data_IF_759012143326
#
_entry.id   IF_759012143326
#
_cell.length_a   1.000
_cell.length_b   1.000
_cell.length_c   1.000
_cell.angle_alpha   90.00
_cell.angle_beta   90.00
_cell.angle_gamma   90.00
#
_symmetry.space_group_name_H-M   'P 1'
#
loop_
_entity.id
_entity.type
_entity.pdbx_description
1 polymer ?
#
# COMPACT_ATOMS: atom_id res chain seq x y z
N UNK A 1 44.94 7.85 -25.49
CA UNK A 1 44.50 9.02 -24.75
C UNK A 1 43.10 8.41 -25.31
N UNK A 2 42.43 7.30 -24.17
CA UNK A 2 41.41 7.17 -23.78
C UNK A 2 40.09 7.46 -22.67
N UNK A 3 39.43 8.59 -23.66
CA UNK A 3 38.47 9.79 -22.97
C UNK A 3 37.99 8.66 -21.94
N UNK A 4 38.24 9.43 -20.52
CA UNK A 4 37.41 8.97 -19.27
C UNK A 4 35.93 9.48 -19.74
N UNK A 5 35.00 8.10 -19.34
CA UNK A 5 33.55 7.94 -19.25
C UNK A 5 33.48 8.68 -18.13
N UNK A 6 32.83 10.20 -18.74
CA UNK A 6 31.87 10.46 -17.23
C UNK A 6 30.44 9.16 -17.29
N UNK A 7 31.11 8.79 -15.66
CA UNK A 7 29.81 8.58 -15.24
C UNK A 7 28.62 9.33 -14.32
N UNK A 8 27.71 9.50 -15.39
CA UNK A 8 26.88 10.06 -14.80
C UNK A 8 26.10 9.29 -13.68
N UNK A 9 26.70 9.56 -12.81
CA UNK A 9 26.20 9.57 -11.31
C UNK A 9 25.09 10.14 -11.17
N UNK A 10 23.84 10.09 -12.06
CA UNK A 10 22.79 10.15 -11.37
C UNK A 10 22.53 10.32 -9.58
N UNK A 11 23.17 11.72 -9.30
CA UNK A 11 22.69 12.00 -8.23
C UNK A 11 21.18 11.13 -7.89
N UNK A 12 21.04 10.32 -6.93
CA UNK A 12 19.58 10.03 -6.49
C UNK A 12 19.68 10.45 -5.37
N UNK A 13 19.45 11.86 -5.52
CA UNK A 13 18.67 12.47 -4.23
C UNK A 13 17.78 11.90 -3.85
N UNK A 14 17.81 11.35 -2.66
CA UNK A 14 16.67 11.20 -2.18
C UNK A 14 15.50 11.98 -2.75
N UNK A 15 14.38 11.67 -3.73
CA UNK A 15 13.34 12.28 -3.90
C UNK A 15 12.51 12.21 -2.50
N UNK A 16 12.31 13.63 -2.45
CA UNK A 16 11.24 14.23 -1.31
C UNK A 16 10.18 13.15 -1.54
N UNK A 17 9.90 13.46 -2.71
CA UNK A 17 8.10 12.48 -3.02
C UNK A 17 8.27 11.09 -3.41
N UNK A 18 7.83 10.05 -3.30
CA UNK A 18 7.21 9.07 -4.40
C UNK A 18 5.90 8.85 -4.69
N UNK A 19 5.84 7.72 -5.53
CA UNK A 19 4.62 7.93 -5.86
C UNK A 19 4.78 6.24 -5.84
N UNK A 20 3.76 5.49 -5.70
CA UNK A 20 3.35 4.01 -6.16
C UNK A 20 1.90 4.03 -6.62
N UNK A 21 1.06 2.77 -7.76
CA UNK A 21 0.29 2.71 -8.26
C UNK A 21 0.47 1.39 -7.40
N UNK A 22 -0.69 0.89 -7.25
CA UNK A 22 -1.33 -1.12 -6.93
C UNK A 22 -2.62 -1.05 -8.01
N UNK A 23 -2.56 -2.61 -8.31
CA UNK A 23 -4.04 -2.96 -8.70
C UNK A 23 -3.76 -4.22 -8.19
N UNK A 24 -5.17 -4.96 -8.00
CA UNK A 24 -5.36 -6.49 -8.20
C UNK A 24 -6.90 -6.39 -8.18
N UNK A 25 -7.16 -7.42 -8.43
CA UNK A 25 -8.21 -7.83 -8.67
C UNK A 25 -8.53 -9.41 -8.19
N UNK A 26 -9.95 -9.85 -7.38
CA UNK A 26 -10.61 -11.23 -7.10
C UNK A 26 -11.84 -11.50 -7.58
N UNK A 27 -12.19 -12.48 -8.38
CA UNK A 27 -13.20 -13.45 -8.14
C UNK A 27 -14.42 -13.48 -7.28
N UNK A 28 -15.41 -12.96 -7.07
CA UNK A 28 -16.25 -13.94 -6.23
C UNK A 28 -16.82 -15.42 -6.08
N UNK A 29 -16.26 -16.03 -4.90
CA UNK A 29 -16.68 -17.64 -4.92
C UNK A 29 -17.47 -17.73 -3.51
N UNK A 30 -18.24 -18.36 -3.77
CA UNK A 30 -19.68 -19.37 -2.87
C UNK A 30 -18.69 -19.89 -2.10
N UNK A 31 -19.28 -19.35 -0.49
CA UNK A 31 -18.57 -20.26 1.04
C UNK A 31 -17.38 -19.88 1.72
N UNK A 32 -17.14 -18.81 0.95
CA UNK A 32 -16.19 -17.95 1.91
C UNK A 32 -15.84 -16.64 2.34
N UNK A 33 -15.66 -16.16 3.54
CA UNK A 33 -16.07 -14.70 4.24
C UNK A 33 -15.64 -13.82 2.76
N UNK A 34 -16.28 -12.46 2.82
CA UNK A 34 -16.14 -11.57 1.84
C UNK A 34 -15.03 -10.52 3.24
N UNK A 35 -13.82 -10.33 2.82
CA UNK A 35 -12.97 -9.34 3.58
C UNK A 35 -12.14 -8.16 2.25
N UNK A 36 -12.69 -7.19 3.30
CA UNK A 36 -12.08 -5.83 2.28
C UNK A 36 -11.53 -4.47 2.76
N UNK A 37 -10.19 -5.00 3.36
CA UNK A 37 -9.25 -3.73 4.41
C UNK A 37 -9.31 -4.15 5.35
N UNK A 38 -9.41 -5.51 5.41
CA UNK A 38 -9.19 -6.03 6.96
C UNK A 38 -10.17 -6.06 7.61
N UNK A 39 -11.52 -5.94 6.95
CA UNK A 39 -13.08 -5.84 7.36
C UNK A 39 -13.66 -6.71 6.79
N UNK A 40 -14.10 -8.02 7.76
CA UNK A 40 -15.11 -8.88 7.38
C UNK A 40 -16.65 -8.30 6.77
N UNK A 41 -17.08 -8.20 5.34
CA UNK A 41 -18.00 -7.49 5.32
C UNK A 41 -19.33 -8.97 4.89
N UNK A 42 -20.53 -8.36 5.45
CA UNK A 42 -21.65 -9.37 5.58
C UNK A 42 -22.12 -9.35 3.62
N UNK A 43 -22.02 -10.66 3.22
CA UNK A 43 -22.37 -10.89 1.59
C UNK A 43 -22.21 -12.73 1.40
N UNK A 44 -22.75 -12.84 0.73
CA UNK A 44 -22.69 -14.48 0.33
C UNK A 44 -21.51 -15.03 -0.13
N UNK A 45 -21.14 -14.23 -0.98
CA UNK A 45 -19.78 -14.87 -1.37
C UNK A 45 -18.56 -14.03 -1.13
N UNK A 46 -17.32 -14.78 -0.83
CA UNK A 46 -16.11 -13.63 -0.26
C UNK A 46 -15.37 -14.02 -1.60
N UNK A 47 -13.58 -13.42 -1.89
CA UNK A 47 -13.07 -13.18 -2.81
C UNK A 47 -11.98 -14.49 -2.92
N UNK A 48 -12.46 -14.76 -4.23
CA UNK A 48 -11.39 -16.59 -3.85
C UNK A 48 -9.70 -15.71 -4.52
N UNK A 49 -9.09 -16.23 -3.65
CA UNK A 49 -7.35 -15.59 -3.94
C UNK A 49 -6.60 -16.98 -3.06
N UNK A 50 -5.31 -16.82 -3.19
CA UNK A 50 -4.32 -18.05 -2.62
C UNK A 50 -4.46 -17.46 -1.24
N UNK A 51 -4.29 -16.40 -0.80
CA UNK A 51 -4.24 -15.25 0.67
C UNK A 51 -6.04 -15.53 1.23
N UNK A 52 -6.24 -14.69 2.21
CA UNK A 52 -7.45 -14.40 2.11
C UNK A 52 -8.44 -13.38 1.52
N UNK A 53 -7.67 -13.31 0.23
CA UNK A 53 -8.16 -12.66 -0.79
C UNK A 53 -9.14 -11.16 -0.31
N UNK A 54 -8.09 -10.38 0.46
CA UNK A 54 -8.07 -9.04 0.33
C UNK A 54 -8.05 -7.98 -0.72
N UNK A 55 -8.59 -8.03 -1.54
CA UNK A 55 -8.35 -7.43 -2.86
C UNK A 55 -7.50 -5.79 -2.56
N UNK A 56 -8.50 -5.80 -1.99
CA UNK A 56 -7.97 -3.75 -1.24
C UNK A 56 -6.41 -4.01 -0.63
N UNK A 57 -5.94 -5.10 0.69
CA UNK A 57 -4.84 -4.86 1.05
C UNK A 57 -3.30 -5.25 0.00
N UNK A 58 -3.93 -6.18 -0.91
CA UNK A 58 -3.20 -6.72 -1.82
C UNK A 58 -2.57 -5.43 -3.08
N UNK A 59 -3.78 -4.61 -3.40
CA UNK A 59 -3.20 -3.60 -4.28
C UNK A 59 -2.31 -2.32 -3.06
N UNK A 60 -3.06 -1.86 -1.73
CA UNK A 60 -2.10 -1.27 -1.39
C UNK A 60 -0.67 -1.83 -0.83
N UNK A 61 -0.58 -3.05 -1.16
CA UNK A 61 0.84 -3.29 -0.44
C UNK A 61 1.96 -3.18 -1.56
N UNK A 62 1.12 -3.66 -2.97
CA UNK A 62 1.56 -3.64 -4.19
C UNK A 62 2.15 -2.11 -4.47
N UNK A 63 1.17 -1.14 -4.10
CA UNK A 63 1.37 0.12 -4.33
C UNK A 63 2.47 0.55 -3.69
N UNK A 64 2.80 -0.33 -2.12
CA UNK A 64 3.70 0.59 -1.21
C UNK A 64 5.01 0.16 -2.06
N UNK A 65 5.40 -1.50 -2.39
CA UNK A 65 6.25 -1.74 -2.86
C UNK A 65 6.90 -1.37 -4.10
N UNK A 66 5.58 -1.12 -4.74
CA UNK A 66 6.63 -0.24 -6.28
C UNK A 66 6.83 1.34 -5.67
N UNK A 67 6.46 2.25 -5.36
CA UNK A 67 6.87 3.20 -4.75
C UNK A 67 8.41 3.61 -4.77
N UNK A 68 8.53 2.39 -3.98
CA UNK A 68 10.16 2.06 -3.70
C UNK A 68 10.85 1.31 -4.57
N UNK A 69 10.21 0.83 -5.06
CA UNK A 69 11.30 0.11 -6.28
C UNK A 69 11.24 -1.70 -6.06
N UNK A 70 10.65 -2.23 -5.01
CA UNK A 70 10.78 -3.46 -4.72
C UNK A 70 10.06 -4.27 -5.59
N UNK A 71 10.11 -5.77 -5.61
CA UNK A 71 9.31 -6.62 -6.22
C UNK A 71 7.77 -7.13 -5.68
N UNK A 72 7.02 -6.69 -6.88
CA UNK A 72 5.42 -7.37 -6.27
C UNK A 72 5.56 -8.39 -5.30
N UNK A 73 3.99 -7.75 -4.67
CA UNK A 73 3.15 -9.34 -3.69
C UNK A 73 3.54 -10.75 -4.21
N UNK A 74 3.54 -10.94 -5.47
CA UNK A 74 3.56 -12.47 -6.01
C UNK A 74 5.20 -12.84 -6.19
N UNK A 75 6.34 -11.73 -6.48
CA UNK A 75 7.52 -12.37 -6.36
C UNK A 75 8.07 -12.22 -4.84
N UNK A 76 7.46 -11.66 -3.72
CA UNK A 76 7.71 -11.44 -2.23
C UNK A 76 6.92 -12.82 -1.94
N UNK A 77 5.48 -12.71 -1.87
CA UNK A 77 5.12 -14.67 -1.64
C UNK A 77 4.53 -15.19 -2.20
N UNK A 78 5.01 -15.78 -3.50
CA UNK A 78 5.26 -16.91 -4.13
C UNK A 78 3.40 -17.85 -4.10
N UNK A 79 2.51 -17.57 -5.11
CA UNK A 79 1.23 -18.60 -4.44
C UNK A 79 1.90 -20.20 -4.80
N UNK A 80 2.64 -20.33 -5.48
CA UNK A 80 3.53 -21.81 -5.22
C UNK A 80 3.84 -22.34 -3.72
N UNK A 81 4.42 -21.38 -2.89
CA UNK A 81 4.39 -21.66 -1.32
C UNK A 81 3.53 -22.06 -0.58
N UNK A 82 3.07 -23.30 0.18
CA UNK A 82 2.18 -23.75 0.76
C UNK A 82 1.88 -23.29 1.89
N UNK A 83 2.37 -22.22 2.40
CA UNK A 83 2.70 -20.98 4.04
C UNK A 83 2.04 -20.39 3.85
N UNK A 84 1.87 -19.71 2.15
CA UNK A 84 0.96 -18.22 2.22
C UNK A 84 -0.57 -18.92 1.87
N UNK A 85 -0.87 -20.31 1.90
CA UNK A 85 -2.01 -20.34 1.40
C UNK A 85 -3.33 -20.31 2.89
N UNK A 86 -3.96 -18.99 2.52
CA UNK A 86 -5.45 -18.99 3.68
C UNK A 86 -4.49 -17.87 4.74
N UNK A 87 -3.06 -17.28 4.44
CA UNK A 87 -2.72 -16.04 5.01
C UNK A 87 -3.61 -14.82 4.87
N UNK A 88 -3.23 -14.13 6.29
CA UNK A 88 -4.09 -12.97 6.44
C UNK A 88 -3.33 -12.22 5.69
N UNK A 89 -3.93 -11.21 4.64
CA UNK A 89 -3.17 -9.94 3.59
C UNK A 89 -2.46 -8.80 4.99
N UNK A 90 -3.28 -8.72 5.79
CA UNK A 90 -2.23 -8.11 6.93
C UNK A 90 -0.24 -7.86 7.10
N UNK A 91 0.05 -9.50 6.47
CA UNK A 91 1.11 -10.23 6.96
C UNK A 91 1.82 -9.35 5.40
N UNK A 92 1.45 -9.49 4.36
CA UNK A 92 1.84 -8.90 3.20
C UNK A 92 2.00 -7.44 3.06
N UNK A 93 1.31 -6.88 3.51
CA UNK A 93 1.22 -4.95 4.01
C UNK A 93 2.41 -4.99 5.14
N UNK A 94 2.56 -5.66 6.44
CA UNK A 94 3.45 -5.32 7.20
C UNK A 94 5.16 -5.70 6.63
N UNK A 95 5.26 -6.48 5.62
CA UNK A 95 6.21 -6.43 4.88
C UNK A 95 6.68 -4.95 4.37
N UNK A 96 5.68 -4.98 3.30
CA UNK A 96 5.16 -3.76 2.10
C UNK A 96 6.14 -2.12 3.27
N UNK A 97 5.30 -2.12 4.16
CA UNK A 97 5.94 -0.95 5.28
C UNK A 97 7.12 -1.41 5.97
N UNK A 98 7.56 -1.93 6.26
CA UNK A 98 8.86 -2.61 6.33
C UNK A 98 9.92 -2.07 5.41
N UNK A 99 10.14 -2.03 4.28
CA UNK A 99 10.23 -1.66 3.12
C UNK A 99 10.17 -0.50 2.99
N UNK A 100 9.13 0.33 3.11
CA UNK A 100 9.39 1.83 2.73
C UNK A 100 9.92 2.23 4.03
N UNK A 101 10.15 2.03 4.73
CA UNK A 101 10.90 2.63 6.31
C UNK A 101 11.91 2.16 6.11
N UNK A 102 12.28 1.05 5.66
CA UNK A 102 13.88 0.99 5.53
C UNK A 102 14.24 1.73 4.28
N UNK A 103 13.91 2.24 2.70
CA UNK A 103 13.93 2.84 2.08
C UNK A 103 14.12 4.38 2.81
N UNK A 104 13.69 4.79 4.02
CA UNK A 104 13.59 6.19 4.30
C UNK A 104 12.39 6.97 4.23
N UNK A 105 10.75 6.46 4.00
CA UNK A 105 9.79 7.01 3.35
C UNK A 105 9.04 6.82 4.34
N UNK A 106 8.01 7.83 4.54
CA UNK A 106 6.84 7.44 5.19
C UNK A 106 5.57 7.53 4.27
N UNK A 107 4.32 6.95 4.86
CA UNK A 107 3.26 7.02 4.06
C UNK A 107 2.82 8.87 4.24
N UNK A 108 1.95 9.46 3.18
CA UNK A 108 1.80 10.87 3.38
C UNK A 108 0.13 10.98 3.18
N UNK A 109 0.01 9.83 2.25
CA UNK A 109 -1.79 9.46 1.48
C UNK A 109 -1.58 8.37 1.22
N UNK A 110 -3.20 7.75 0.82
CA UNK A 110 -3.31 6.90 -0.11
C UNK A 110 -4.50 7.43 -0.44
N UNK A 111 -4.86 7.15 -1.52
CA UNK A 111 -6.24 6.77 -2.54
C UNK A 111 -6.64 5.66 -3.46
N UNK A 112 -7.77 5.15 -2.88
CA UNK A 112 -8.36 3.79 -3.15
C UNK A 112 -9.30 3.91 -4.20
N UNK A 113 -9.80 3.09 -4.83
CA UNK A 113 -10.83 2.79 -6.06
C UNK A 113 -11.15 1.63 -5.82
N UNK A 114 -12.80 1.28 -5.72
CA UNK A 114 -12.97 -0.39 -5.33
C UNK A 114 -13.79 -0.16 -6.73
N UNK A 115 -13.59 -1.17 -7.64
CA UNK A 115 -14.72 -1.57 -8.52
C UNK A 115 -15.84 -2.82 -8.00
N UNK A 116 -17.12 -2.40 -7.83
CA UNK A 116 -18.03 -4.08 -7.61
C UNK A 116 -19.52 -3.59 -7.44
N UNK A 117 -19.87 -4.91 -8.06
CA UNK A 117 -21.36 -4.29 -7.95
C UNK A 117 -22.32 -4.59 -6.88
N UNK A 118 -21.69 -5.29 -5.52
CA UNK A 118 -21.90 -5.92 -4.48
C UNK A 118 -21.30 -6.36 -3.53
N UNK A 119 -21.06 -6.53 -2.51
CA UNK A 119 -21.77 -5.29 -1.68
C UNK A 119 -21.90 -3.82 -1.77
N UNK A 120 -22.55 -2.58 -1.71
CA UNK A 120 -22.47 -1.29 -1.62
C UNK A 120 -21.30 -0.98 -0.50
N UNK A 121 -20.45 -0.22 -1.12
CA UNK A 121 -19.37 -0.11 0.24
C UNK A 121 -19.62 1.25 0.84
N UNK A 122 -20.19 2.02 0.68
CA UNK A 122 -20.97 3.54 1.27
C UNK A 122 -20.67 3.43 2.68
N UNK A 123 -21.80 2.25 2.93
CA UNK A 123 -22.14 2.56 4.26
C UNK A 123 -20.96 1.55 5.19
N UNK A 124 -19.91 0.80 4.43
CA UNK A 124 -18.88 0.27 5.48
C UNK A 124 -17.40 1.30 5.14
N UNK A 125 -17.92 2.24 3.98
CA UNK A 125 -16.22 3.08 3.94
C UNK A 125 -15.99 3.77 5.09
N UNK A 126 -16.01 4.58 6.06
CA UNK A 126 -15.79 4.65 7.26
C UNK A 126 -15.21 4.14 8.15
N UNK A 127 -15.61 2.73 8.42
CA UNK A 127 -14.66 1.38 8.83
C UNK A 127 -13.94 1.13 8.74
N UNK A 128 -13.64 1.23 6.94
CA UNK A 128 -12.64 0.48 6.18
C UNK A 128 -11.46 1.59 6.44
N UNK A 129 -11.73 2.64 6.04
CA UNK A 129 -11.22 4.05 6.12
C UNK A 129 -10.40 4.17 7.64
N UNK A 130 -10.61 3.54 8.64
CA UNK A 130 -10.18 3.85 9.45
C UNK A 130 -9.40 2.43 9.73
N UNK A 131 -9.78 1.44 9.52
CA UNK A 131 -9.17 0.21 10.09
C UNK A 131 -7.44 0.26 9.26
N UNK A 132 -7.92 0.74 7.46
CA UNK A 132 -6.94 0.87 6.99
C UNK A 132 -5.78 1.90 7.63
N UNK A 133 -6.40 3.31 8.21
CA UNK A 133 -5.46 4.55 8.64
C UNK A 133 -4.56 3.40 9.53
N UNK A 134 -5.54 3.09 10.79
CA UNK A 134 -4.56 1.77 11.98
C UNK A 134 -3.42 1.38 11.66
N UNK A 135 -3.71 0.18 10.08
CA UNK A 135 -2.73 -0.65 9.58
C UNK A 135 -1.71 0.06 8.55
N UNK A 136 -1.99 0.89 8.31
CA UNK A 136 -0.76 1.56 7.62
C UNK A 136 -0.16 3.01 8.69
N UNK A 137 -0.68 3.03 9.82
CA UNK A 137 0.15 4.16 11.08
C UNK A 137 0.09 5.61 10.33
N UNK A 138 -1.12 6.06 9.72
CA UNK A 138 -1.59 7.41 9.31
C UNK A 138 -2.93 7.81 10.10
N UNK A 139 -3.50 9.06 10.03
CA UNK A 139 -4.73 9.40 10.30
C UNK A 139 -5.93 9.06 9.52
N UNK A 140 -6.91 8.92 9.56
CA UNK A 140 -8.15 8.35 8.62
C UNK A 140 -8.35 9.53 7.61
N UNK A 141 -8.18 10.69 7.67
CA UNK A 141 -8.39 11.83 6.89
C UNK A 141 -7.44 11.55 5.52
N UNK A 142 -5.82 11.08 5.52
CA UNK A 142 -5.50 10.52 4.68
C UNK A 142 -5.57 9.53 3.84
N UNK A 143 -6.57 8.65 4.26
CA UNK A 143 -6.70 7.56 3.70
C UNK A 143 -8.73 7.85 2.67
N UNK A 144 -7.87 7.80 1.46
CA UNK A 144 -8.90 8.32 0.64
C UNK A 144 -9.69 6.59 -0.30
N UNK A 145 -11.02 6.69 -0.23
CA UNK A 145 -11.59 5.44 -0.26
C UNK A 145 -13.07 6.13 -1.43
N UNK A 146 -12.50 5.40 -2.21
CA UNK A 146 -14.18 5.63 -3.64
C UNK A 146 -14.93 3.86 -3.29
N UNK A 147 -16.23 3.90 -4.19
CA UNK A 147 -16.60 2.87 -4.91
C UNK A 147 -16.92 3.10 -6.02
N UNK A 148 -16.99 2.13 -7.31
CA UNK A 148 -17.76 2.42 -8.53
C UNK A 148 -18.60 1.29 -8.49
N UNK A 149 -19.38 0.88 -9.35
CA UNK A 149 -19.99 -0.01 -9.86
C UNK A 149 -19.67 -0.52 -11.32
N UNK A 150 -19.27 -1.73 -11.76
CA UNK A 150 -18.60 -2.08 -13.28
C UNK A 150 -19.04 -1.32 -14.12
N UNK A 151 -20.67 -0.56 -13.94
CA UNK A 151 -20.97 -0.10 -15.24
C UNK A 151 -21.44 -0.99 -16.67
N UNK A 152 -21.78 -2.14 -16.91
CA UNK A 152 -21.54 -3.13 -17.61
C UNK A 152 -20.40 -3.82 -18.28
N UNK A 153 -19.24 -3.39 -17.70
CA UNK A 153 -17.50 -4.22 -18.17
C UNK A 153 -17.65 -5.45 -17.72
N UNK A 154 -18.65 -6.45 -17.89
CA UNK A 154 -18.45 -7.61 -17.34
C UNK A 154 -17.87 -8.55 -16.40
N UNK A 155 -17.46 -7.15 -15.23
CA UNK A 155 -17.01 -7.49 -14.13
C UNK A 155 -17.72 -7.87 -12.71
N UNK A 156 -18.84 -7.97 -12.75
CA UNK A 156 -19.88 -8.49 -12.18
C UNK A 156 -19.38 -9.33 -11.10
N UNK A 157 -19.19 -10.63 -11.38
CA UNK A 157 -18.49 -11.23 -10.64
C UNK A 157 -17.06 -11.60 -9.79
N UNK A 158 -16.64 -10.04 -9.73
CA UNK A 158 -15.30 -9.71 -9.77
C UNK A 158 -15.25 -8.33 -8.66
N UNK A 159 -14.40 -8.10 -7.72
CA UNK A 159 -13.78 -6.85 -7.28
C UNK A 159 -12.15 -6.11 -7.49
N UNK A 160 -12.40 -4.83 -8.41
CA UNK A 160 -11.22 -4.47 -8.40
C UNK A 160 -10.82 -3.81 -7.87
N UNK A 161 -9.77 -3.18 -7.13
CA UNK A 161 -9.08 -2.44 -6.83
C UNK A 161 -7.88 -1.46 -7.37
N UNK A 162 -7.55 -0.20 -7.52
CA UNK A 162 -6.94 0.54 -7.67
C UNK A 162 -6.72 1.74 -6.34
N UNK A 163 -5.25 1.68 -6.29
CA UNK A 163 -4.29 2.18 -5.29
C UNK A 163 -3.26 3.26 -6.27
N UNK A 164 -3.66 4.17 -5.19
CA UNK A 164 -2.06 5.60 -5.15
C UNK A 164 -1.93 5.70 -4.22
N UNK A 165 -0.75 5.60 -4.04
CA UNK A 165 -0.04 5.96 -2.50
C UNK A 165 0.71 7.20 -3.03
N UNK A 166 0.89 7.61 -1.94
CA UNK A 166 2.06 9.39 -1.55
C UNK A 166 2.65 8.96 -0.79
N UNK A 167 3.96 8.70 -0.84
CA UNK A 167 5.51 8.62 -0.10
C UNK A 167 6.02 9.82 -0.10
N UNK A 168 6.54 10.32 1.45
CA UNK A 168 7.48 11.70 1.79
C UNK A 168 8.74 11.06 2.61
N UNK A 169 9.57 12.00 2.08
CA UNK A 169 11.12 11.21 2.75
C UNK A 169 11.15 11.49 4.32
N UNK A 170 11.36 10.63 5.35
CA UNK A 170 11.53 11.02 6.59
C UNK A 170 12.80 11.31 6.64
N UNK A 171 12.85 13.10 7.05
CA UNK A 171 13.61 13.67 7.32
C UNK A 171 14.26 13.49 8.51
N UNK A 172 15.69 13.11 9.09
CA UNK A 172 16.28 13.26 9.95
C UNK A 172 15.96 14.34 10.57
N UNK A 173 15.52 14.29 11.80
CA UNK A 173 15.76 15.62 12.41
C UNK A 173 17.61 15.97 12.83
N UNK A 174 17.64 17.06 12.41
CA UNK A 174 19.08 17.57 12.75
C UNK A 174 19.05 17.57 14.52
N UNK A 175 19.93 17.20 14.44
CA UNK A 175 20.37 17.51 16.58
C UNK A 175 20.90 19.21 16.16
N UNK A 176 20.24 19.55 17.52
CA UNK A 176 20.56 20.98 17.48
C UNK A 176 22.13 21.23 17.64
N UNK A 177 22.72 21.91 16.38
CA UNK A 177 24.36 22.64 16.86
C UNK A 177 24.46 22.81 18.09
N UNK A 178 25.35 21.84 19.17
CA UNK A 178 25.44 22.44 20.04
C UNK A 178 26.31 23.95 19.92
N UNK A 179 25.40 25.46 20.48
CA UNK A 179 26.38 26.18 19.87
C UNK A 179 27.43 26.45 21.29
N UNK A 180 28.60 26.51 20.73
CA UNK A 180 29.92 26.88 21.37
C UNK A 180 29.73 28.04 21.55
N UNK A 181 29.31 28.54 22.50
CA UNK A 181 29.74 29.65 23.16
C UNK A 181 31.01 29.69 23.69
N UNK A 182 31.97 30.17 23.24
CA UNK A 182 33.34 29.99 23.70
C UNK A 182 32.74 31.47 24.80
N UNK A 183 33.17 31.33 25.63
CA UNK A 183 33.01 32.52 27.03
C UNK A 183 34.68 33.02 26.21
N UNK A 184 34.66 34.18 26.00
CA UNK A 184 35.97 35.05 26.11
C UNK A 184 35.90 35.36 27.38
N UNK A 185 36.89 34.78 28.48
CA UNK A 185 37.40 35.31 29.61
C UNK A 185 37.90 36.68 29.19
N UNK A 186 37.68 37.49 30.84
CA UNK A 186 38.59 38.86 30.66
C UNK A 186 39.65 39.15 30.26
#
# INVERSE_FOLDING_TARGET
MPKKDSKLETQNSKLAVRVGYGFDSHEFRPGIPLKIGGINLKHDKGLGGHSDGDVLLHAITDALLGAVGAPDIGALFPPSEPKWKGADSVIFLREALKRVRAAGYAIANIDASLILEAPKIGPHAGVIRVRLAELLGITANCVGLKAKTPEGLNSENAVLAHVVVLLEGIQKKSSPRRSIWRKRAP
#
